data_IF_063134711343
#
_entry.id   IF_063134711343
#
_cell.length_a   1.000
_cell.length_b   1.000
_cell.length_c   1.000
_cell.angle_alpha   90.00
_cell.angle_beta   90.00
_cell.angle_gamma   90.00
#
_symmetry.space_group_name_H-M   'P 1'
#
loop_
_entity.id
_entity.type
_entity.pdbx_description
1 polymer ?
#
# COMPACT_ATOMS: atom_id res chain seq x y z
N UNK A 1 21.48 7.23 9.50
CA UNK A 1 21.42 7.48 10.96
C UNK A 1 20.53 6.05 11.05
N UNK A 2 21.27 4.90 11.60
CA UNK A 2 21.13 3.78 11.82
C UNK A 2 19.68 3.84 12.77
N UNK A 3 19.68 4.17 13.72
CA UNK A 3 18.60 4.08 14.81
C UNK A 3 17.41 4.47 14.48
N UNK A 4 17.50 5.79 13.62
CA UNK A 4 16.39 6.64 12.71
C UNK A 4 15.84 5.32 12.00
N UNK A 5 16.43 5.38 11.14
CA UNK A 5 15.85 3.82 10.55
C UNK A 5 15.70 2.65 10.88
N UNK A 6 15.80 1.97 11.69
CA UNK A 6 15.81 1.13 12.95
C UNK A 6 14.06 1.30 12.99
N UNK A 7 14.18 2.65 14.00
CA UNK A 7 12.71 2.46 14.52
C UNK A 7 11.84 3.03 13.51
N UNK A 8 12.17 2.94 12.42
CA UNK A 8 11.10 3.67 11.06
C UNK A 8 10.59 2.41 10.69
N UNK A 9 11.59 1.52 10.21
CA UNK A 9 11.09 -0.16 9.84
C UNK A 9 10.53 -0.96 11.28
N UNK A 10 11.12 -0.95 12.03
CA UNK A 10 10.15 -1.63 13.22
C UNK A 10 8.75 -0.82 13.32
N UNK A 11 8.63 -0.02 13.69
CA UNK A 11 7.57 0.78 13.21
C UNK A 11 6.34 0.24 12.59
N UNK A 12 7.19 0.15 11.35
CA UNK A 12 6.55 -0.26 10.11
C UNK A 12 5.86 -2.03 10.19
N UNK A 13 6.87 -2.71 10.33
CA UNK A 13 6.54 -3.60 10.89
C UNK A 13 5.11 -4.10 11.97
N UNK A 14 5.65 -3.46 13.02
CA UNK A 14 4.88 -3.70 14.39
C UNK A 14 3.46 -3.15 13.77
N UNK A 15 3.27 -2.07 13.35
CA UNK A 15 2.56 -1.04 13.64
C UNK A 15 1.51 -1.04 12.26
N UNK A 16 1.94 -1.41 10.86
CA UNK A 16 1.30 -1.79 9.74
C UNK A 16 1.13 -3.43 9.11
N UNK A 17 2.37 -3.73 9.13
CA UNK A 17 2.53 -4.99 8.63
C UNK A 17 1.89 -6.45 9.48
N UNK A 18 1.89 -6.57 10.98
CA UNK A 18 1.61 -7.39 11.58
C UNK A 18 0.10 -7.74 11.87
N UNK A 19 -0.77 -6.01 12.42
CA UNK A 19 -1.73 -5.79 12.18
C UNK A 19 -2.65 -6.12 10.89
N UNK A 20 -2.08 -5.83 9.80
CA UNK A 20 -2.46 -5.71 8.44
C UNK A 20 -2.63 -7.83 8.17
N UNK A 21 -1.75 -8.35 8.39
CA UNK A 21 -1.71 -9.69 8.12
C UNK A 21 -2.20 -10.58 9.43
N UNK A 22 -3.11 -9.77 10.55
CA UNK A 22 -3.57 -10.92 11.34
C UNK A 22 -5.31 -10.38 10.75
N UNK A 23 -5.23 -9.06 10.18
CA UNK A 23 -6.96 -8.59 9.74
C UNK A 23 -7.38 -9.76 8.69
N UNK A 24 -6.31 -9.55 7.87
CA UNK A 24 -6.17 -10.60 6.82
C UNK A 24 -6.37 -12.23 7.01
N UNK A 25 -5.26 -12.80 8.44
CA UNK A 25 -5.74 -13.82 8.33
C UNK A 25 -7.35 -14.31 9.00
N UNK A 26 -7.73 -13.13 10.19
CA UNK A 26 -9.36 -13.60 10.50
C UNK A 26 -9.99 -13.39 9.33
N UNK A 27 -10.10 -12.90 7.97
CA UNK A 27 -11.07 -13.20 6.78
C UNK A 27 -10.60 -14.11 6.39
N UNK A 28 -9.62 -15.12 6.98
CA UNK A 28 -9.57 -16.76 6.25
C UNK A 28 -8.18 -16.64 5.06
N UNK A 29 -7.36 -15.53 5.43
CA UNK A 29 -6.00 -15.96 4.46
C UNK A 29 -4.99 -16.30 5.44
N UNK A 30 -3.93 -17.11 5.19
CA UNK A 30 -2.96 -17.56 5.24
C UNK A 30 -2.52 -16.67 5.59
N UNK A 31 -1.90 -16.63 7.36
CA UNK A 31 -0.67 -15.78 7.87
C UNK A 31 0.94 -16.42 7.65
N UNK A 32 1.73 -15.50 6.74
CA UNK A 32 2.81 -15.85 6.32
C UNK A 32 4.26 -16.13 7.47
N UNK A 33 3.95 -16.82 8.36
CA UNK A 33 5.02 -17.48 9.31
C UNK A 33 6.57 -17.00 8.93
N UNK A 34 7.11 -17.82 7.89
CA UNK A 34 8.23 -17.96 7.69
C UNK A 34 8.71 -16.51 7.71
N UNK A 35 7.83 -15.90 6.40
CA UNK A 35 8.24 -14.37 6.25
C UNK A 35 8.08 -13.88 7.07
N UNK A 36 7.53 -13.70 8.14
CA UNK A 36 7.92 -12.57 9.34
C UNK A 36 8.58 -13.02 10.37
N UNK A 37 8.95 -14.76 10.09
CA UNK A 37 10.13 -14.91 10.99
C UNK A 37 11.59 -14.19 10.41
N UNK A 38 11.90 -14.25 9.25
CA UNK A 38 12.74 -13.89 8.80
C UNK A 38 13.27 -12.21 8.53
N UNK A 39 11.83 -11.72 8.79
CA UNK A 39 11.72 -10.04 9.19
C UNK A 39 12.33 -10.30 10.18
N UNK A 40 11.87 -10.92 11.67
CA UNK A 40 12.20 -10.98 12.73
C UNK A 40 13.43 -10.68 12.86
N UNK A 41 14.46 -12.56 12.68
CA UNK A 41 15.91 -12.59 12.57
C UNK A 41 16.47 -11.77 11.81
N UNK A 42 16.64 -10.70 10.55
CA UNK A 42 17.03 -9.85 10.36
C UNK A 42 17.25 -8.27 10.52
N UNK A 43 15.98 -8.46 11.67
CA UNK A 43 16.08 -6.91 12.61
C UNK A 43 16.72 -7.62 14.11
N UNK A 44 16.75 -8.97 14.26
CA UNK A 44 17.70 -9.49 15.67
C UNK A 44 19.15 -9.60 15.44
N UNK A 45 19.75 -9.57 14.12
CA UNK A 45 20.91 -9.35 13.64
C UNK A 45 21.47 -7.98 14.11
N UNK A 46 20.39 -6.68 13.24
CA UNK A 46 20.94 -5.95 13.16
C UNK A 46 20.37 -4.87 14.89
N UNK A 47 20.39 -5.36 15.74
CA UNK A 47 20.02 -5.49 17.33
C UNK A 47 21.34 -5.46 17.82
N UNK A 48 22.61 -6.31 17.06
CA UNK A 48 23.88 -6.26 18.21
C UNK A 48 24.26 -4.70 18.07
N UNK A 49 24.68 -4.28 19.14
CA UNK A 49 24.83 -3.16 20.32
C UNK A 49 26.52 -2.00 19.42
N UNK A 50 27.60 -3.09 18.84
CA UNK A 50 27.85 -2.31 18.01
C UNK A 50 27.73 -1.98 16.66
N UNK A 51 26.46 -3.24 15.66
CA UNK A 51 25.38 -2.41 14.56
C UNK A 51 24.89 -1.12 14.73
N UNK A 52 23.93 -1.44 15.94
CA UNK A 52 22.71 -0.15 15.97
C UNK A 52 23.51 0.95 16.83
N UNK A 53 24.83 0.79 17.42
CA UNK A 53 25.93 1.95 17.70
C UNK A 53 26.47 2.41 16.65
N UNK A 54 26.76 1.41 14.88
CA UNK A 54 27.45 2.21 14.36
C UNK A 54 29.20 2.39 14.68
N UNK A 55 29.24 0.97 15.76
CA UNK A 55 30.36 0.75 16.07
C UNK A 55 31.50 -0.47 15.07
N UNK A 56 31.17 -0.24 13.79
CA UNK A 56 31.52 -1.78 12.98
C UNK A 56 31.91 -0.76 11.73
N UNK A 57 32.66 -1.80 11.26
CA UNK A 57 33.56 -0.99 10.03
C UNK A 57 32.49 -1.13 8.51
N UNK A 58 33.07 -0.14 8.10
CA UNK A 58 32.27 0.01 6.94
C UNK A 58 31.42 -1.21 6.29
N UNK A 59 32.26 -1.77 5.48
CA UNK A 59 31.39 -2.89 4.93
C UNK A 59 30.37 -3.57 5.97
N UNK A 60 30.60 -3.92 7.09
CA UNK A 60 29.54 -4.22 8.48
C UNK A 60 28.72 -3.78 8.21
N UNK A 61 28.99 -2.18 8.37
CA UNK A 61 27.28 -1.17 8.25
C UNK A 61 26.72 -1.22 6.94
N UNK A 62 27.53 -1.35 5.57
CA UNK A 62 26.62 -1.43 4.39
C UNK A 62 25.18 -3.11 4.66
N UNK A 63 26.15 -4.31 5.11
CA UNK A 63 25.33 -5.09 5.69
C UNK A 63 24.68 -5.12 6.22
N UNK A 64 23.92 -4.35 7.44
CA UNK A 64 23.09 -3.75 8.14
C UNK A 64 22.74 -2.81 7.36
N UNK A 65 22.46 -1.82 6.58
CA UNK A 65 21.69 -1.29 5.43
C UNK A 65 21.08 -2.29 4.55
N UNK A 66 21.51 -3.35 4.39
CA UNK A 66 21.06 -4.48 3.48
C UNK A 66 19.82 -5.10 4.46
N UNK A 67 20.43 -5.48 4.95
CA UNK A 67 18.93 -6.13 6.00
C UNK A 67 18.01 -5.36 6.38
N UNK A 68 17.97 -3.86 6.80
CA UNK A 68 17.06 -2.85 6.83
C UNK A 68 15.85 -2.95 5.28
N UNK A 69 16.89 -2.71 4.43
CA UNK A 69 16.43 -2.64 2.85
C UNK A 69 15.50 -4.23 3.07
N UNK A 70 16.54 -5.20 3.14
CA UNK A 70 15.25 -6.66 3.10
C UNK A 70 14.04 -6.61 3.88
N UNK A 71 14.21 -6.07 4.76
CA UNK A 71 12.88 -6.38 5.88
C UNK A 71 11.95 -5.26 5.64
N UNK A 72 12.32 -4.36 4.66
CA UNK A 72 11.07 -3.31 4.56
C UNK A 72 10.85 -3.58 3.10
N UNK A 73 11.67 -4.06 2.34
CA UNK A 73 11.27 -5.05 0.63
C UNK A 73 10.23 -5.97 0.61
N UNK A 74 10.34 -6.60 2.07
CA UNK A 74 9.59 -7.85 2.33
C UNK A 74 8.31 -7.53 2.97
N UNK A 75 8.07 -6.63 3.86
CA UNK A 75 7.16 -6.36 4.89
C UNK A 75 6.31 -5.27 3.52
N UNK A 76 6.43 -4.58 3.10
CA UNK A 76 5.76 -3.82 1.95
C UNK A 76 5.30 -4.87 1.06
N UNK A 77 5.53 -5.75 0.20
CA UNK A 77 5.15 -6.66 -0.54
C UNK A 77 4.01 -8.08 0.13
N UNK A 78 4.43 -8.05 1.59
CA UNK A 78 3.83 -8.60 2.45
C UNK A 78 2.47 -7.61 2.62
N UNK A 79 2.36 -6.46 3.08
CA UNK A 79 1.37 -5.37 3.20
C UNK A 79 0.26 -5.26 1.88
N UNK A 80 1.11 -4.77 0.63
CA UNK A 80 0.53 -4.48 -0.43
C UNK A 80 -0.43 -5.86 -1.11
N UNK A 81 0.43 -7.78 -0.92
CA UNK A 81 -0.43 -8.88 -0.70
C UNK A 81 -1.52 -8.71 -0.13
N UNK A 82 -1.70 -8.49 1.17
CA UNK A 82 -2.86 -8.92 1.91
C UNK A 82 -3.82 -7.73 1.71
N UNK A 83 -3.55 -6.38 1.89
CA UNK A 83 -4.53 -5.20 1.86
C UNK A 83 -5.79 -5.58 0.48
N UNK A 84 -4.61 -6.34 -0.97
CA UNK A 84 -5.03 -7.20 -2.19
C UNK A 84 -6.44 -8.20 -1.62
N UNK A 85 -5.59 -9.43 -0.92
CA UNK A 85 -6.28 -10.04 -0.44
C UNK A 85 -7.70 -9.67 0.55
N UNK A 86 -7.35 -8.81 1.27
CA UNK A 86 -8.61 -8.42 1.95
C UNK A 86 -9.68 -7.32 1.17
N UNK A 87 -9.05 -6.80 0.21
CA UNK A 87 -10.03 -5.97 -0.67
C UNK A 87 -10.74 -6.99 -1.80
N UNK A 88 -10.21 -7.90 -2.01
CA UNK A 88 -10.80 -8.94 -2.67
C UNK A 88 -12.21 -9.84 -1.92
N UNK A 89 -12.31 -9.85 -0.71
CA UNK A 89 -13.44 -9.99 0.24
C UNK A 89 -14.48 -8.79 0.35
N UNK A 90 -14.01 -7.77 -0.11
CA UNK A 90 -15.32 -6.83 -0.06
C UNK A 90 -16.87 -6.62 -1.28
N UNK A 91 -17.44 -7.03 -0.89
CA UNK A 91 -18.33 -7.24 -2.12
C UNK A 91 -18.42 -6.06 -2.98
N UNK A 92 -18.63 -5.62 -4.29
CA UNK A 92 -18.93 -4.25 -5.02
C UNK A 92 -20.65 -4.39 -4.96
N UNK A 93 -21.29 -3.74 -4.81
CA UNK A 93 -23.04 -3.90 -5.56
C UNK A 93 -22.97 -3.68 -7.00
N UNK A 94 -22.17 -2.83 -7.52
CA UNK A 94 -22.37 -2.29 -8.81
C UNK A 94 -21.04 -2.48 -9.90
N UNK A 95 -21.09 -2.64 -10.87
CA UNK A 95 -19.92 -3.01 -11.95
C UNK A 95 -19.04 -1.51 -12.10
N UNK A 96 -19.74 -0.53 -12.25
CA UNK A 96 -19.38 0.91 -12.32
C UNK A 96 -19.08 1.68 -11.18
N UNK A 97 -19.14 1.35 -10.11
CA UNK A 97 -17.95 2.15 -8.80
C UNK A 97 -16.82 1.35 -8.46
N UNK A 98 -15.54 2.41 -8.71
CA UNK A 98 -14.53 2.11 -8.13
C UNK A 98 -14.13 1.69 -6.27
N UNK A 99 -14.27 0.65 -5.68
CA UNK A 99 -13.83 1.16 -4.49
C UNK A 99 -12.62 1.10 -3.71
N UNK A 100 -12.54 2.24 -3.10
CA UNK A 100 -11.34 2.57 -2.09
C UNK A 100 -11.50 2.19 -0.46
N UNK A 101 -10.66 0.73 -0.71
CA UNK A 101 -10.43 0.35 0.75
C UNK A 101 -9.88 1.13 1.70
N UNK A 102 -9.77 1.77 2.75
CA UNK A 102 -8.93 2.35 3.97
C UNK A 102 -8.97 1.18 5.30
N UNK A 103 -7.12 1.84 5.28
CA UNK A 103 -7.16 0.44 6.91
C UNK A 103 -6.90 1.32 7.73
N UNK A 104 -7.50 1.53 9.07
CA UNK A 104 -6.74 1.84 10.40
C UNK A 104 -6.09 1.01 10.88
N UNK A 105 -4.71 0.35 11.18
CA UNK A 105 -3.74 -0.49 11.58
C UNK A 105 -3.63 -0.18 13.08
N UNK A 106 -4.13 1.02 13.58
CA UNK A 106 -3.85 1.11 15.01
C UNK A 106 -5.16 1.26 15.98
N UNK A 107 -5.21 0.91 17.07
CA UNK A 107 -6.53 0.37 18.00
C UNK A 107 -7.16 1.60 18.51
N UNK A 108 -6.87 3.38 18.01
CA UNK A 108 -7.48 4.23 18.41
C UNK A 108 -8.46 4.62 16.56
N UNK A 109 -9.15 5.29 17.12
CA UNK A 109 -9.78 6.42 15.88
C UNK A 109 -9.30 7.40 15.55
N UNK A 110 -8.98 7.36 14.35
CA UNK A 110 -8.00 8.86 13.82
C UNK A 110 -8.86 9.22 12.68
N UNK A 111 -8.90 11.00 12.43
CA UNK A 111 -9.39 11.67 11.62
C UNK A 111 -8.20 12.24 11.01
N UNK A 112 -7.90 12.19 9.61
CA UNK A 112 -6.51 12.61 9.18
C UNK A 112 -7.18 12.47 7.45
N UNK A 113 -6.28 13.65 6.73
CA UNK A 113 -6.10 13.51 5.43
C UNK A 113 -5.38 12.35 4.82
N UNK A 114 -5.82 11.82 4.27
CA UNK A 114 -5.59 10.90 3.34
C UNK A 114 -5.31 11.15 1.98
N UNK A 115 -4.28 11.29 1.43
CA UNK A 115 -4.07 11.54 -0.18
C UNK A 115 -3.14 10.10 -0.47
N UNK A 116 -4.45 9.76 -1.79
CA UNK A 116 -3.90 8.66 -2.75
C UNK A 116 -4.20 8.76 -3.99
N UNK A 117 -3.44 7.71 -5.05
CA UNK A 117 -3.69 8.19 -6.53
C UNK A 117 -4.58 6.77 -7.25
N UNK A 118 -5.02 7.31 -8.42
CA UNK A 118 -6.12 6.34 -8.86
C UNK A 118 -5.90 6.55 -10.03
N UNK A 119 -6.75 5.71 -10.57
CA UNK A 119 -7.36 5.62 -12.48
C UNK A 119 -8.54 5.82 -12.41
N UNK A 120 -8.96 6.41 -13.04
CA UNK A 120 -10.62 6.93 -13.11
C UNK A 120 -11.11 6.96 -14.59
N UNK A 121 -12.30 6.13 -15.09
CA UNK A 121 -12.71 5.90 -16.08
C UNK A 121 -13.73 7.01 -16.86
N UNK A 122 -13.96 8.25 -16.09
CA UNK A 122 -14.53 9.42 -16.22
C UNK A 122 -14.07 10.47 -15.88
N UNK A 123 -14.08 12.07 -16.23
CA UNK A 123 -13.78 12.89 -15.76
C UNK A 123 -14.20 13.33 -14.69
N UNK A 124 -15.35 13.53 -13.98
CA UNK A 124 -16.52 13.79 -13.58
C UNK A 124 -16.64 12.40 -12.38
N UNK A 125 -16.34 12.46 -10.85
CA UNK A 125 -16.61 10.96 -10.26
C UNK A 125 -17.68 11.78 -8.89
N UNK A 126 -17.66 11.16 -7.97
CA UNK A 126 -18.30 11.49 -6.57
C UNK A 126 -17.76 10.70 -5.64
N UNK A 127 -17.41 10.95 -4.47
CA UNK A 127 -16.78 9.80 -3.36
C UNK A 127 -17.56 9.67 -2.61
N UNK A 128 -18.09 8.29 -2.11
CA UNK A 128 -19.24 8.24 -0.85
C UNK A 128 -18.47 7.30 -0.22
N UNK A 129 -19.03 7.61 1.40
CA UNK A 129 -19.06 6.54 2.11
C UNK A 129 -19.58 4.90 2.11
N UNK A 130 -19.34 4.27 3.02
CA UNK A 130 -20.50 2.96 2.96
C UNK A 130 -21.69 3.05 3.02
N UNK A 131 -21.81 4.52 3.27
CA UNK A 131 -23.43 4.10 3.95
C UNK A 131 -24.25 4.98 2.67
N UNK A 132 -23.26 5.43 1.87
CA UNK A 132 -24.03 6.21 0.60
C UNK A 132 -24.06 8.03 0.94
N UNK A 133 -23.31 8.10 1.46
CA UNK A 133 -23.26 10.15 1.62
C UNK A 133 -21.93 10.49 1.42
N UNK A 134 -22.24 11.64 0.74
CA UNK A 134 -21.50 12.09 -0.07
C UNK A 134 -19.96 12.79 0.94
N UNK A 135 -18.80 11.98 0.38
CA UNK A 135 -17.47 12.62 0.87
C UNK A 135 -16.56 13.66 0.34
N UNK A 136 -16.72 14.89 1.14
CA UNK A 136 -15.71 15.69 0.21
C UNK A 136 -14.38 15.60 0.21
N UNK A 137 -13.84 15.54 -0.95
CA UNK A 137 -12.48 15.72 -1.67
C UNK A 137 -11.62 17.13 -2.17
N UNK A 138 -10.72 16.80 -2.76
CA UNK A 138 -9.88 17.99 -3.39
C UNK A 138 -9.29 17.24 -4.30
N UNK A 139 -9.22 17.34 -5.48
CA UNK A 139 -8.18 16.80 -6.47
C UNK A 139 -6.97 17.76 -6.45
N UNK A 140 -5.65 17.09 -6.23
CA UNK A 140 -4.54 18.04 -6.39
C UNK A 140 -4.04 17.74 -7.52
N UNK A 141 -3.97 16.92 -8.31
CA UNK A 141 -3.50 16.66 -9.82
C UNK A 141 -4.89 15.54 -10.56
N UNK A 142 -4.87 15.88 -12.04
CA UNK A 142 -5.27 14.92 -12.65
C UNK A 142 -4.97 15.22 -14.14
N UNK A 143 -4.29 14.08 -14.13
CA UNK A 143 -3.99 13.97 -15.94
C UNK A 143 -4.77 13.08 -16.76
N UNK A 144 -4.81 13.38 -18.18
CA UNK A 144 -5.82 12.46 -19.23
C UNK A 144 -4.59 11.83 -19.75
N UNK A 145 -5.04 10.09 -19.51
CA UNK A 145 -3.92 9.38 -20.40
C UNK A 145 -4.64 8.45 -21.18
N UNK A 146 -5.65 8.85 -21.82
CA UNK A 146 -6.22 8.59 -22.89
C UNK A 146 -5.70 7.88 -23.83
N UNK A 147 -4.93 8.89 -24.66
CA UNK A 147 -4.48 8.28 -25.61
C UNK A 147 -2.73 7.47 -25.69
N UNK A 148 -2.62 7.68 -24.72
CA UNK A 148 -1.32 7.21 -24.02
C UNK A 148 -1.34 5.87 -23.86
N UNK A 149 -2.76 5.24 -23.16
CA UNK A 149 -3.14 3.97 -22.68
C UNK A 149 -4.11 3.12 -24.48
N UNK A 150 -4.65 4.54 -24.66
CA UNK A 150 -5.05 3.74 -25.98
C UNK A 150 -3.95 3.26 -27.25
N UNK A 151 -2.92 4.05 -27.05
CA UNK A 151 -1.79 3.88 -27.80
C UNK A 151 -0.99 2.81 -27.55
N UNK A 152 -0.81 2.65 -26.16
CA UNK A 152 -0.03 1.15 -25.99
C UNK A 152 -0.86 -0.09 -26.31
N UNK A 153 -2.13 -0.24 -26.17
CA UNK A 153 -3.23 -1.36 -26.44
C UNK A 153 -3.14 -1.72 -27.94
N UNK A 154 -3.07 -0.32 -29.00
CA UNK A 154 -2.78 -1.01 -29.95
C UNK A 154 -1.62 -1.72 -30.69
N UNK A 155 -0.44 -1.34 -30.05
CA UNK A 155 0.88 -1.99 -30.26
C UNK A 155 0.68 -3.08 -29.43
N UNK A 156 0.27 -3.54 -28.26
CA UNK A 156 0.76 -4.68 -27.69
C UNK A 156 -0.21 -5.64 -27.94
N UNK A 157 -1.41 -5.33 -28.85
CA UNK A 157 -2.58 -6.40 -29.29
C UNK A 157 -3.41 -5.87 -30.40
N UNK A 158 -2.87 -5.28 -31.53
CA UNK A 158 -3.69 -4.49 -32.73
C UNK A 158 -5.06 -5.48 -33.73
N UNK A 159 -4.96 -6.64 -33.02
CA UNK A 159 -5.74 -7.75 -33.60
C UNK A 159 -6.80 -7.98 -32.97
N UNK A 160 -6.98 -7.64 -31.23
CA UNK A 160 -8.01 -8.06 -30.36
C UNK A 160 -8.58 -6.71 -30.35
N UNK A 161 -10.32 -6.59 -29.62
CA UNK A 161 -11.09 -6.33 -29.64
C UNK A 161 -10.88 -5.82 -27.83
N UNK A 162 -10.07 -5.48 -27.63
CA UNK A 162 -10.33 -4.99 -25.87
C UNK A 162 -11.20 -4.34 -25.74
N UNK A 163 -12.06 -4.15 -24.39
CA UNK A 163 -12.65 -3.25 -23.65
C UNK A 163 -12.24 -2.49 -22.95
N UNK A 164 -12.08 -1.47 -23.69
CA UNK A 164 -11.29 -0.65 -22.27
C UNK A 164 -12.27 0.84 -22.06
N UNK A 165 -12.16 1.37 -20.91
CA UNK A 165 -13.27 2.42 -21.12
C UNK A 165 -12.62 3.54 -21.99
N UNK A 166 -13.48 4.28 -22.14
CA UNK A 166 -13.31 5.13 -23.31
C UNK A 166 -12.38 6.45 -23.11
N UNK A 167 -12.30 6.41 -21.85
CA UNK A 167 -10.86 8.06 -21.59
C UNK A 167 -10.65 7.43 -20.27
N UNK A 168 -9.62 7.52 -19.75
CA UNK A 168 -8.54 7.29 -18.37
C UNK A 168 -7.51 8.72 -17.58
N UNK A 169 -8.12 8.95 -16.91
CA UNK A 169 -7.58 9.80 -15.75
C UNK A 169 -6.69 8.95 -14.52
N UNK A 170 -5.51 9.55 -14.50
CA UNK A 170 -4.36 9.77 -13.31
C UNK A 170 -4.64 10.37 -12.47
N UNK A 171 -5.41 10.63 -10.92
CA UNK A 171 -6.17 11.72 -10.66
C UNK A 171 -5.24 10.97 -8.97
N UNK A 172 -4.59 12.17 -8.42
CA UNK A 172 -4.20 12.60 -6.82
C UNK A 172 -5.41 12.99 -6.24
N UNK A 173 -6.07 13.02 -5.51
CA UNK A 173 -6.83 12.96 -4.74
C UNK A 173 -6.53 13.16 -2.92
N UNK A 174 -7.11 14.03 -2.34
CA UNK A 174 -7.28 14.16 -0.78
C UNK A 174 -8.52 13.87 -0.90
N UNK A 175 -8.59 13.43 0.35
CA UNK A 175 -10.03 13.12 1.32
C UNK A 175 -10.00 13.34 2.76
N UNK A 176 -11.13 13.25 3.72
CA UNK A 176 -10.79 13.70 5.11
C UNK A 176 -11.53 12.02 5.58
N UNK A 177 -10.54 11.43 6.17
CA UNK A 177 -11.05 9.76 6.98
C UNK A 177 -11.22 10.23 8.04
N UNK A 178 -12.47 9.43 8.65
CA UNK A 178 -13.28 9.72 10.14
C UNK A 178 -13.32 8.48 10.46
N UNK A 179 -12.48 7.76 11.17
CA UNK A 179 -12.83 6.02 11.54
C UNK A 179 -12.81 6.40 12.80
#
# INVERSE_FOLDING_TARGET
>A
DLKVLNTQVQNYVTNILEPMLTMSYHLGNDYPHEAVDEIWKLLFENAAHDSIGSCIFDTANEDVYMRYKQVRDIAVNLVELHSRLIATKIKNETTNEITLTLFNTLPQKRKETIVFETYLPADNFAIKDAYGNLVKYTVIEKTDLTDYVLSQTIRLNPSKKIYLPSVVYHAKIAIEANE
#
